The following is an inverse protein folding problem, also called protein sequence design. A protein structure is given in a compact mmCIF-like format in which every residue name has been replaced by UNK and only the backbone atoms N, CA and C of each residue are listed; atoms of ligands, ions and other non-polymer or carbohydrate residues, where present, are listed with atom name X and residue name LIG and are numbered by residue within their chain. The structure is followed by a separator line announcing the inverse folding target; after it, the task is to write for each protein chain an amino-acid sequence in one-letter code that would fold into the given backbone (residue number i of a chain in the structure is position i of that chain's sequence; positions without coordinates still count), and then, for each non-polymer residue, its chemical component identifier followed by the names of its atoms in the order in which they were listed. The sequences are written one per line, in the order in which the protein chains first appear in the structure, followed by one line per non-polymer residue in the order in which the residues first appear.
data_IF_303529137409
#
_entry.id   IF_303529137409
#
_cell.length_a   1.000
_cell.length_b   1.000
_cell.length_c   1.000
_cell.angle_alpha   90.00
_cell.angle_beta   90.00
_cell.angle_gamma   90.00
#
_symmetry.space_group_name_H-M   'P 1'
#
loop_
_entity.id
_entity.type
_entity.pdbx_description
1 polymer ?
#
# COMPACT_ATOMS: atom_id res chain seq x y z
N UNK A 1 3.85 13.31 11.01
CA UNK A 1 4.90 14.20 10.42
C UNK A 1 3.81 15.69 10.14
N UNK A 2 3.24 15.55 9.33
CA UNK A 2 2.42 16.30 8.90
C UNK A 2 0.69 15.76 9.14
N UNK A 3 -0.01 17.12 9.27
CA UNK A 3 -1.66 17.14 9.70
C UNK A 3 -2.09 18.30 8.42
N UNK A 4 -2.79 17.63 7.76
CA UNK A 4 -3.33 18.56 7.16
C UNK A 4 -4.95 19.06 7.53
N UNK A 5 -5.61 20.03 8.23
CA UNK A 5 -6.50 20.45 9.07
C UNK A 5 -6.80 19.29 9.93
N UNK A 6 -7.91 19.86 10.68
CA UNK A 6 -8.05 19.03 12.15
C UNK A 6 -9.40 18.25 11.50
N UNK A 7 -9.89 17.24 12.05
CA UNK A 7 -11.31 16.02 11.60
C UNK A 7 -12.44 17.20 11.56
N UNK A 8 -13.08 17.40 10.43
CA UNK A 8 -14.17 18.12 10.35
C UNK A 8 -13.70 19.46 9.72
N UNK A 9 -12.39 19.59 9.27
CA UNK A 9 -12.43 20.78 8.41
C UNK A 9 -13.09 21.27 7.37
N UNK A 10 -13.10 22.11 6.54
CA UNK A 10 -13.71 22.01 5.50
C UNK A 10 -12.93 23.30 5.27
N UNK A 11 -12.67 23.75 3.43
CA UNK A 11 -11.76 24.69 3.25
C UNK A 11 -10.57 24.01 1.66
N UNK A 12 -9.46 24.69 1.51
CA UNK A 12 -8.58 24.14 0.46
C UNK A 12 -7.20 23.74 0.92
N UNK A 13 -6.64 22.87 0.57
CA UNK A 13 -4.93 22.94 1.13
C UNK A 13 -4.84 21.82 -0.12
N UNK A 14 -3.46 22.71 -1.04
CA UNK A 14 -2.86 22.42 -2.25
C UNK A 14 -1.57 22.25 -1.79
N UNK A 15 -0.64 20.75 -1.84
CA UNK A 15 0.17 20.55 -1.69
C UNK A 15 1.39 19.86 -3.35
N UNK A 16 2.29 20.77 -3.62
CA UNK A 16 2.64 20.73 -4.54
C UNK A 16 4.15 20.62 -4.61
N UNK A 17 4.75 19.65 -5.81
CA UNK A 17 6.34 19.68 -6.21
C UNK A 17 7.15 19.33 -4.37
N UNK A 18 6.16 18.25 -3.50
CA UNK A 18 7.07 18.21 -2.22
C UNK A 18 7.40 16.83 -2.19
N UNK A 19 8.59 16.56 -1.41
CA UNK A 19 9.38 14.97 -0.98
C UNK A 19 8.92 15.30 0.45
N UNK A 20 7.52 14.12 1.09
CA UNK A 20 7.79 13.59 1.86
C UNK A 20 8.99 12.42 2.72
N UNK A 21 9.83 12.63 3.87
CA UNK A 21 10.59 11.69 4.12
C UNK A 21 11.11 11.60 6.17
N UNK A 22 12.11 10.56 6.43
CA UNK A 22 11.98 10.40 7.43
C UNK A 22 13.81 10.58 7.22
N UNK A 23 14.20 11.65 8.28
CA UNK A 23 15.61 11.91 8.52
C UNK A 23 16.22 10.67 9.32
N UNK A 24 15.29 9.63 10.21
CA UNK A 24 15.72 8.64 11.31
C UNK A 24 15.16 7.76 11.01
N UNK A 25 15.57 6.78 11.88
CA UNK A 25 14.68 5.33 12.04
C UNK A 25 13.13 5.53 13.09
N UNK A 26 12.28 6.34 12.62
CA UNK A 26 11.09 6.98 13.21
C UNK A 26 9.49 5.82 13.21
N UNK A 27 10.25 4.74 13.79
CA UNK A 27 9.08 3.72 13.58
C UNK A 27 7.14 3.93 13.67
N UNK A 28 7.05 5.89 14.72
CA UNK A 28 5.73 5.95 15.27
C UNK A 28 5.59 7.12 13.82
N UNK A 29 6.29 7.38 13.27
CA UNK A 29 6.15 8.62 12.17
C UNK A 29 4.77 8.08 11.56
N UNK A 30 4.12 8.69 11.33
CA UNK A 30 2.75 8.76 10.14
C UNK A 30 3.15 10.01 9.35
N UNK A 31 4.05 9.85 8.19
CA UNK A 31 4.15 10.79 7.83
C UNK A 31 2.67 12.13 7.24
N UNK A 32 1.98 11.76 6.71
CA UNK A 32 0.48 12.42 6.51
C UNK A 32 -0.01 12.23 6.80
N UNK A 33 -0.89 13.24 7.18
CA UNK A 33 -2.69 12.36 7.70
C UNK A 33 -3.34 13.81 7.02
N UNK A 34 -4.65 13.32 6.68
CA UNK A 34 -5.70 14.67 5.96
C UNK A 34 -7.06 14.07 6.49
N UNK A 35 -7.35 15.38 7.36
CA UNK A 35 -7.99 15.32 7.92
C UNK A 35 -9.49 16.07 7.39
N UNK A 36 -8.83 17.44 6.67
CA UNK A 36 -9.52 18.30 6.00
C UNK A 36 -10.32 17.80 4.55
N UNK A 37 -11.69 18.86 4.32
CA UNK A 37 -12.21 18.10 3.12
C UNK A 37 -12.49 19.50 2.07
N UNK A 38 -13.06 19.10 1.08
CA UNK A 38 -12.73 20.31 0.12
C UNK A 38 -14.15 20.91 0.17
N UNK A 39 -14.27 22.14 -0.03
CA UNK A 39 -16.05 22.80 -0.53
C UNK A 39 -16.23 22.26 -1.96
N UNK A 40 -15.62 22.03 -2.68
CA UNK A 40 -15.75 21.46 -4.05
C UNK A 40 -14.86 20.41 -3.84
N UNK A 41 -14.65 19.35 -5.51
CA UNK A 41 -13.85 18.16 -5.98
C UNK A 41 -12.38 19.25 -6.20
N UNK A 42 -11.43 18.48 -5.57
CA UNK A 42 -10.02 18.60 -5.82
C UNK A 42 -9.48 20.47 -5.45
N UNK A 43 -10.36 21.01 -4.21
CA UNK A 43 -9.88 21.86 -3.59
C UNK A 43 -8.88 21.02 -2.30
N UNK A 44 -8.72 20.44 -1.55
CA UNK A 44 -8.07 19.20 -1.23
C UNK A 44 -7.44 18.52 -1.94
N UNK A 45 -5.93 19.07 -2.26
CA UNK A 45 -5.14 17.93 -3.26
C UNK A 45 -3.57 18.41 -3.03
N UNK A 46 -2.98 16.79 -3.40
CA UNK A 46 -1.71 17.04 -3.68
C UNK A 46 -1.41 16.55 -5.40
N UNK A 47 -0.45 17.39 -5.94
CA UNK A 47 0.21 16.87 -7.34
C UNK A 47 2.05 17.12 -7.24
N UNK A 48 1.94 15.94 -7.86
CA UNK A 48 3.67 15.85 -7.99
C UNK A 48 4.18 15.80 -6.66
N UNK A 49 4.03 14.92 -6.00
CA UNK A 49 4.18 15.10 -4.34
C UNK A 49 4.54 13.56 -3.88
N UNK A 50 5.38 13.56 -3.61
CA UNK A 50 6.19 11.77 -3.16
C UNK A 50 6.41 11.99 -1.99
N UNK A 51 6.81 10.35 -1.76
CA UNK A 51 7.27 9.94 -0.32
C UNK A 51 8.39 8.65 -0.73
N UNK A 52 9.54 8.98 0.12
CA UNK A 52 11.01 8.18 -0.27
C UNK A 52 11.39 8.00 1.07
N UNK A 53 11.41 6.89 1.55
CA UNK A 53 11.56 6.54 2.89
C UNK A 53 13.16 5.52 2.79
N UNK A 54 13.92 6.02 2.82
CA UNK A 54 15.49 5.97 3.06
C UNK A 54 15.97 6.13 1.07
N UNK A 55 17.08 5.40 1.26
CA UNK A 55 17.14 5.28 -0.07
C UNK A 55 17.85 6.22 -1.27
N UNK A 56 18.49 7.47 -0.30
CA UNK A 56 19.13 8.37 -0.77
C UNK A 56 19.99 9.35 0.84
N UNK A 57 20.93 10.39 0.18
CA UNK A 57 21.81 10.73 1.22
C UNK A 57 20.96 11.49 1.73
N UNK A 58 21.33 11.95 3.29
CA UNK A 58 20.89 12.73 4.20
C UNK A 58 19.67 12.10 5.23
N UNK A 59 19.82 11.02 5.37
CA UNK A 59 18.88 10.06 5.94
C UNK A 59 19.79 9.17 7.03
N UNK A 60 19.91 8.63 7.99
CA UNK A 60 20.45 7.84 8.46
C UNK A 60 19.37 6.13 8.20
N UNK A 61 18.37 6.63 7.64
CA UNK A 61 17.62 5.36 7.34
C UNK A 61 18.13 4.82 5.72
N UNK A 62 18.88 5.56 4.93
CA UNK A 62 19.83 5.47 4.17
C UNK A 62 21.33 4.56 4.01
N UNK A 63 21.70 4.97 5.49
CA UNK A 63 23.05 4.51 5.91
C UNK A 63 23.19 3.47 7.10
N UNK A 64 21.63 3.48 7.24
CA UNK A 64 21.54 2.41 8.97
C UNK A 64 20.79 1.07 8.55
N UNK A 65 20.31 1.17 7.16
CA UNK A 65 19.16 0.01 7.27
C UNK A 65 19.57 -1.05 5.82
N UNK A 66 20.61 -1.46 6.34
CA UNK A 66 21.53 -2.34 5.40
C UNK A 66 21.43 -3.99 6.39
N UNK A 67 20.76 -3.84 7.51
CA UNK A 67 20.79 -5.16 8.36
C UNK A 67 19.46 -5.74 8.28
N UNK A 68 18.23 -5.86 9.32
CA UNK A 68 16.99 -6.99 9.25
C UNK A 68 16.21 -5.96 9.05
N UNK A 69 15.14 -6.26 8.74
CA UNK A 69 13.75 -5.18 8.66
C UNK A 69 13.16 -4.40 10.21
N UNK A 70 13.61 -5.21 11.49
CA UNK A 70 13.41 -4.99 12.55
C UNK A 70 14.31 -4.00 13.08
N UNK A 71 16.10 -3.77 12.69
CA UNK A 71 16.26 -2.81 12.91
C UNK A 71 16.07 -1.21 12.51
N UNK A 72 15.26 -1.81 11.18
CA UNK A 72 15.01 -0.50 10.31
C UNK A 72 13.48 -0.67 10.16
N UNK A 73 12.64 -0.51 11.61
CA UNK A 73 11.18 0.43 11.40
C UNK A 73 11.23 1.83 10.84
N UNK A 74 11.05 2.19 10.13
CA UNK A 74 11.44 3.38 9.21
C UNK A 74 10.42 4.86 9.49
N UNK A 75 9.21 4.08 9.27
CA UNK A 75 7.53 4.92 9.42
C UNK A 75 6.88 4.12 9.83
N UNK A 76 5.65 4.47 10.61
CA UNK A 76 4.48 3.64 10.82
C UNK A 76 3.65 3.47 9.26
N UNK A 77 4.15 4.52 8.65
CA UNK A 77 3.09 4.59 7.06
C UNK A 77 3.10 5.88 6.48
N UNK A 78 2.94 5.95 5.22
CA UNK A 78 2.86 7.41 4.53
C UNK A 78 1.91 7.61 4.63
N UNK A 79 0.80 7.93 4.39
CA UNK A 79 -0.73 8.42 4.03
C UNK A 79 -1.07 7.90 4.87
N UNK A 80 -2.10 8.72 5.38
CA UNK A 80 -3.84 8.58 5.88
C UNK A 80 -4.84 9.03 5.58
N UNK A 81 -5.72 9.06 4.62
CA UNK A 81 -7.02 9.49 4.20
C UNK A 81 -7.88 8.92 5.63
N UNK A 82 -8.35 10.14 6.51
CA UNK A 82 -8.79 9.92 7.28
C UNK A 82 -10.86 10.01 7.08
N UNK A 83 -11.58 9.54 7.58
CA UNK A 83 -12.88 9.41 7.11
C UNK A 83 -13.62 10.90 7.16
N UNK A 84 -13.10 11.97 7.70
CA UNK A 84 -13.38 13.30 7.27
C UNK A 84 -12.97 13.83 6.51
N UNK A 85 -11.99 13.29 5.86
CA UNK A 85 -11.53 13.74 4.43
C UNK A 85 -11.98 13.42 3.14
N UNK A 86 -11.47 14.48 2.19
CA UNK A 86 -11.85 14.52 1.03
C UNK A 86 -10.28 14.71 -0.15
N UNK A 87 -9.87 13.68 -0.90
CA UNK A 87 -8.90 14.62 -1.88
C UNK A 87 -8.64 13.91 -3.21
N UNK A 88 -8.12 15.32 -3.45
CA UNK A 88 -7.32 14.55 -4.69
C UNK A 88 -6.55 14.47 -5.16
N UNK A 89 -5.27 13.30 -5.43
CA UNK A 89 -4.05 12.98 -5.57
C UNK A 89 -3.91 12.42 -7.10
N UNK A 90 -2.77 13.12 -7.17
CA UNK A 90 -2.27 13.21 -9.10
C UNK A 90 -0.84 12.83 -8.65
N UNK A 91 0.06 11.80 -9.37
CA UNK A 91 1.38 11.66 -9.75
C UNK A 91 2.05 11.37 -8.47
N UNK A 92 1.70 10.54 -7.45
CA UNK A 92 2.38 10.10 -6.36
C UNK A 92 3.01 8.81 -6.24
N UNK A 93 4.33 8.78 -5.75
CA UNK A 93 5.17 7.77 -5.64
C UNK A 93 5.40 7.62 -4.22
N UNK A 94 4.62 6.69 -3.83
CA UNK A 94 5.03 6.18 -2.26
C UNK A 94 6.19 5.34 -2.14
N UNK A 95 7.26 5.55 -1.72
CA UNK A 95 8.58 4.42 -2.19
C UNK A 95 8.70 3.94 -1.26
N UNK A 96 9.07 2.93 -0.24
CA UNK A 96 10.00 2.36 0.47
C UNK A 96 11.24 2.04 0.08
N UNK A 97 12.47 2.95 -0.16
CA UNK A 97 13.75 2.63 -0.88
C UNK A 97 13.85 0.60 -0.56
N UNK A 98 13.81 -0.25 -1.46
CA UNK A 98 14.70 -1.43 -1.82
C UNK A 98 16.00 -1.33 -2.55
N UNK A 99 16.49 -0.34 -3.03
CA UNK A 99 17.90 0.33 -3.20
C UNK A 99 18.34 1.70 -3.33
N UNK A 100 19.55 1.77 -3.17
CA UNK A 100 20.02 3.19 -2.75
C UNK A 100 20.32 3.82 -4.06
N UNK A 101 19.36 4.91 -4.44
CA UNK A 101 20.02 6.17 -5.56
C UNK A 101 21.13 6.97 -5.48
N UNK A 102 21.97 7.23 -4.46
CA UNK A 102 23.08 8.19 -4.01
C UNK A 102 24.51 7.23 -3.64
N UNK A 103 24.39 5.72 -3.86
CA UNK A 103 25.05 5.03 -3.15
C UNK A 103 25.18 3.82 -3.31
N UNK A 104 25.68 3.53 -2.56
CA UNK A 104 25.51 1.02 -2.39
C UNK A 104 25.21 0.69 -0.85
N UNK A 105 24.60 1.48 -0.43
CA UNK A 105 24.41 1.20 1.27
C UNK A 105 23.28 -0.28 0.73
N UNK A 106 23.27 -1.03 1.65
CA UNK A 106 21.94 -2.09 1.71
C UNK A 106 20.42 -1.38 2.17
N UNK A 107 19.28 -1.54 1.68
CA UNK A 107 18.18 -1.23 2.19
C UNK A 107 17.51 -2.31 2.24
N UNK A 108 17.44 -2.67 3.63
CA UNK A 108 16.34 -3.67 4.02
C UNK A 108 15.38 -2.81 4.90
N UNK A 109 14.91 -1.63 4.03
CA UNK A 109 13.72 -1.25 5.34
C UNK A 109 12.82 -1.34 5.39
N UNK A 110 11.80 -1.21 6.79
CA UNK A 110 10.36 -1.73 7.13
C UNK A 110 9.47 -0.59 7.11
N UNK A 111 9.11 -0.23 6.41
CA UNK A 111 7.64 0.89 6.43
C UNK A 111 6.53 0.09 6.56
N UNK A 112 6.05 0.14 7.43
CA UNK A 112 4.18 -0.46 8.13
C UNK A 112 3.71 -0.37 6.97
N UNK A 113 3.06 1.02 6.22
CA UNK A 113 1.77 0.54 5.56
C UNK A 113 1.75 1.92 4.38
N UNK A 114 1.34 1.83 3.73
CA UNK A 114 1.55 2.60 2.20
C UNK A 114 0.49 3.41 2.63
N UNK A 115 -0.93 3.83 1.73
CA UNK A 115 -1.92 4.05 2.00
C UNK A 115 -2.90 3.69 2.87
N UNK A 116 -3.21 3.82 3.65
CA UNK A 116 -4.52 4.23 4.25
C UNK A 116 -5.65 4.69 3.88
N UNK A 117 -6.43 4.21 3.46
CA UNK A 117 -7.88 5.02 2.69
C UNK A 117 -9.00 4.46 3.99
N UNK A 118 -9.35 5.84 4.66
CA UNK A 118 -11.00 5.28 5.13
C UNK A 118 -11.94 6.81 4.99
N UNK A 119 -11.57 7.15 3.93
CA UNK A 119 -12.33 8.34 3.77
C UNK A 119 -13.84 8.16 3.16
N UNK A 120 -14.71 8.72 3.37
CA UNK A 120 -15.77 8.48 3.02
C UNK A 120 -16.40 9.84 2.02
N UNK A 121 -15.79 10.89 1.75
CA UNK A 121 -15.87 11.81 0.75
C UNK A 121 -15.54 11.23 -0.74
N UNK A 122 -16.06 12.02 -1.51
CA UNK A 122 -15.21 11.61 -2.67
C UNK A 122 -13.40 11.99 -2.86
N UNK A 123 -13.08 10.55 -3.29
CA UNK A 123 -11.61 10.79 -3.20
C UNK A 123 -10.83 10.32 -4.65
N UNK A 124 -10.23 11.05 -4.95
CA UNK A 124 -9.45 10.60 -6.73
C UNK A 124 -7.65 9.77 -6.63
N UNK A 125 -7.96 8.80 -6.81
CA UNK A 125 -6.25 8.30 -6.66
C UNK A 125 -5.85 8.19 -8.33
N UNK A 126 -5.09 9.35 -8.77
CA UNK A 126 -4.90 9.29 -10.23
C UNK A 126 -3.11 8.87 -10.59
N UNK A 127 -3.05 8.03 -11.02
CA UNK A 127 -1.23 7.45 -11.21
C UNK A 127 -0.88 7.17 -10.21
N UNK A 128 -1.12 6.73 -8.69
CA UNK A 128 -0.72 6.42 -7.50
C UNK A 128 0.14 5.14 -7.25
N UNK A 129 1.15 5.67 -6.89
CA UNK A 129 1.95 4.14 -6.39
C UNK A 129 2.39 3.91 -4.85
N UNK A 130 2.39 2.43 -4.84
CA UNK A 130 2.51 2.74 -2.91
C UNK A 130 3.51 1.15 -3.25
N UNK A 131 5.10 1.48 -2.91
CA UNK A 131 5.49 -0.13 -2.88
C UNK A 131 6.14 -0.46 -1.57
N UNK A 132 7.01 -1.62 -1.49
CA UNK A 132 7.40 -1.73 -0.59
C UNK A 132 6.97 -1.74 1.19
N UNK A 133 5.59 -1.76 1.51
CA UNK A 133 5.27 -1.48 2.68
C UNK A 133 4.81 -2.85 3.23
N UNK A 134 5.35 -2.94 4.61
CA UNK A 134 5.25 -4.18 5.35
C UNK A 134 4.45 -5.06 5.59
N UNK A 135 2.43 -4.59 5.71
CA UNK A 135 1.53 -4.78 5.92
C UNK A 135 0.90 -4.89 4.75
N UNK A 136 0.96 -3.47 3.89
CA UNK A 136 -0.32 -3.60 3.09
C UNK A 136 0.70 -1.94 2.00
N UNK A 137 0.07 -1.78 0.42
CA UNK A 137 0.16 -1.12 0.02
C UNK A 137 -0.80 0.00 -0.33
N UNK A 138 -2.03 -0.78 -0.23
CA UNK A 138 -3.36 0.24 -0.11
C UNK A 138 -4.24 -0.58 0.88
N UNK A 139 -4.88 -0.12 1.88
CA UNK A 139 -5.53 -0.20 2.44
C UNK A 139 -7.00 0.60 2.73
N UNK A 140 -8.03 0.01 1.85
CA UNK A 140 -9.51 0.21 1.95
C UNK A 140 -10.44 0.11 3.28
N UNK A 141 -10.65 0.93 4.37
CA UNK A 141 -10.97 0.31 5.72
C UNK A 141 -12.48 1.22 5.68
N UNK A 142 -13.68 0.84 5.74
CA UNK A 142 -14.69 1.74 5.73
C UNK A 142 -14.95 2.69 4.69
N UNK A 143 -14.02 2.86 3.54
CA UNK A 143 -13.97 3.87 2.88
C UNK A 143 -14.85 3.83 2.07
N UNK A 144 -15.60 4.61 1.61
CA UNK A 144 -16.50 4.79 0.50
C UNK A 144 -16.07 5.98 -0.48
N UNK A 145 -17.09 6.14 -1.77
CA UNK A 145 -16.65 7.37 -2.96
C UNK A 145 -15.60 7.32 -3.30
N UNK A 146 -14.77 6.20 -3.45
CA UNK A 146 -13.52 6.09 -4.18
C UNK A 146 -12.97 5.80 -5.13
N UNK A 147 -12.32 6.64 -5.94
CA UNK A 147 -11.62 6.02 -7.74
C UNK A 147 -10.27 6.14 -7.40
N UNK A 148 -9.74 4.82 -8.21
CA UNK A 148 -8.34 4.90 -8.52
C UNK A 148 -8.23 5.11 -10.14
N UNK A 149 -7.20 6.10 -10.84
CA UNK A 149 -6.98 5.52 -12.11
C UNK A 149 -5.49 6.20 -12.61
N UNK A 150 -4.41 5.04 -12.87
CA UNK A 150 -4.66 3.43 -12.25
C UNK A 150 -3.67 3.28 -10.59
N UNK A 151 -3.95 2.68 -10.28
CA UNK A 151 -2.75 2.55 -9.05
C UNK A 151 -1.47 1.49 -9.36
N UNK A 152 -0.38 1.62 -9.04
CA UNK A 152 0.87 0.54 -9.00
C UNK A 152 1.13 0.17 -7.74
N UNK A 153 1.76 -1.13 -7.44
CA UNK A 153 2.31 -1.54 -6.34
C UNK A 153 3.23 -2.57 -6.17
N UNK A 154 4.49 -2.42 -5.34
CA UNK A 154 5.05 -3.83 -5.06
C UNK A 154 5.25 -4.31 -3.81
N UNK A 155 5.66 -5.71 -3.66
CA UNK A 155 5.78 -6.13 -2.20
C UNK A 155 7.25 -5.88 -1.70
N UNK A 156 7.58 -5.55 -0.44
CA UNK A 156 9.33 -5.42 -0.17
C UNK A 156 9.94 -6.55 -0.65
N UNK A 157 11.00 -6.16 -1.37
CA UNK A 157 11.87 -7.73 -1.63
C UNK A 157 12.38 -8.65 -0.69
N UNK A 158 12.61 -8.27 0.21
CA UNK A 158 13.40 -8.92 1.52
C UNK A 158 12.19 -9.55 2.28
N UNK A 159 10.53 -9.49 1.91
CA UNK A 159 9.85 -10.40 2.24
C UNK A 159 9.83 -11.81 2.00
N UNK A 160 9.03 -12.75 2.49
CA UNK A 160 8.57 -13.75 2.04
C UNK A 160 9.95 -14.97 2.73
N UNK A 161 9.88 -16.58 2.04
CA UNK A 161 10.97 -17.45 2.33
C UNK A 161 12.07 -17.10 2.44
N UNK A 162 12.39 -17.12 3.58
CA UNK A 162 13.93 -16.83 4.09
C UNK A 162 14.37 -15.79 4.95
N UNK A 163 12.79 -14.99 4.99
CA UNK A 163 13.20 -13.62 5.72
C UNK A 163 11.97 -13.63 6.54
N UNK A 164 11.77 -12.22 7.65
CA UNK A 164 10.63 -12.36 7.96
C UNK A 164 9.44 -12.45 7.50
N UNK A 165 7.80 -12.36 7.98
CA UNK A 165 6.87 -12.98 7.82
C UNK A 165 6.01 -11.93 8.29
N UNK A 166 5.15 -11.29 7.42
CA UNK A 166 4.25 -9.65 7.88
C UNK A 166 3.34 -10.67 8.71
N UNK A 167 3.23 -10.11 9.91
CA UNK A 167 3.32 -8.55 10.32
C UNK A 167 4.52 -8.63 11.12
N UNK A 168 5.59 -8.89 11.26
CA UNK A 168 6.83 -8.82 11.65
C UNK A 168 7.65 -8.06 10.69
N UNK A 169 8.04 -6.56 11.09
CA UNK A 169 8.58 -6.25 12.57
C UNK A 169 7.56 -5.61 13.07
N UNK A 170 6.63 -5.47 12.84
CA UNK A 170 5.41 -4.62 12.91
C UNK A 170 4.10 -5.40 13.88
N UNK A 171 4.49 -6.28 14.64
CA UNK A 171 3.34 -7.23 15.25
C UNK A 171 2.80 -6.70 16.57
N UNK A 172 3.76 -6.01 17.45
CA UNK A 172 3.36 -4.94 18.15
C UNK A 172 2.45 -4.08 18.20
N UNK A 173 2.94 -3.30 17.06
CA UNK A 173 2.10 -2.31 16.78
C UNK A 173 1.27 -2.09 15.22
N UNK A 174 0.33 -3.15 15.67
CA UNK A 174 -0.98 -3.19 14.36
C UNK A 174 -2.06 -2.42 15.18
N UNK A 175 -2.92 -1.79 14.47
CA UNK A 175 -3.93 -0.93 14.73
C UNK A 175 -5.15 -1.85 14.11
N UNK A 176 -6.17 -1.50 14.39
CA UNK A 176 -7.69 -2.22 13.80
C UNK A 176 -7.62 -2.59 12.69
N UNK A 177 -7.57 -1.63 12.15
CA UNK A 177 -7.80 -1.58 10.06
C UNK A 177 -6.35 -2.46 9.49
N UNK A 178 -5.22 -2.97 10.46
CA UNK A 178 -4.19 -3.59 9.75
C UNK A 178 -4.63 -5.36 9.36
N UNK A 179 -4.16 -5.65 8.64
CA UNK A 179 -4.34 -7.25 8.09
C UNK A 179 -3.53 -7.80 9.70
N UNK A 180 -4.19 -9.05 10.16
CA UNK A 180 -3.71 -9.42 10.92
C UNK A 180 -2.82 -11.16 11.18
N UNK A 181 -2.82 -11.24 9.57
CA UNK A 181 -2.31 -12.47 8.91
C UNK A 181 -2.50 -13.95 9.57
N UNK A 182 -3.57 -13.72 10.68
CA UNK A 182 -3.97 -14.88 11.21
C UNK A 182 -4.79 -15.83 10.95
N UNK A 183 -4.51 -15.72 9.38
CA UNK A 183 -5.40 -16.64 8.47
C UNK A 183 -4.43 -17.76 7.64
N UNK A 184 -3.19 -16.96 7.89
CA UNK A 184 -1.91 -17.61 7.15
C UNK A 184 -2.03 -18.49 8.13
N UNK A 185 -1.63 -20.39 7.58
CA UNK A 185 -1.07 -21.72 8.54
C UNK A 185 0.43 -20.89 9.06
N UNK A 186 0.40 -21.65 10.11
CA UNK A 186 1.82 -20.89 10.98
C UNK A 186 3.11 -21.44 10.10
N UNK A 187 4.24 -20.32 9.95
CA UNK A 187 5.31 -20.44 9.04
C UNK A 187 5.08 -20.44 7.69
N UNK A 188 3.37 -20.08 7.08
CA UNK A 188 3.48 -19.96 5.84
C UNK A 188 3.76 -18.73 5.17
N UNK A 189 4.73 -18.56 4.65
CA UNK A 189 5.97 -17.22 4.21
C UNK A 189 5.14 -16.59 3.07
N UNK A 190 4.40 -17.94 2.38
CA UNK A 190 4.03 -16.87 1.06
C UNK A 190 2.63 -16.21 1.04
N UNK A 191 2.23 -16.94 1.71
CA UNK A 191 0.50 -15.98 2.66
C UNK A 191 0.66 -14.99 3.64
N UNK A 192 2.07 -15.23 4.36
CA UNK A 192 2.25 -13.53 5.29
C UNK A 192 3.24 -12.67 4.30
N UNK A 193 2.78 -12.17 3.15
CA UNK A 193 3.04 -10.99 2.73
C UNK A 193 2.54 -10.06 2.18
N UNK A 194 2.88 -8.35 2.44
CA UNK A 194 1.93 -7.77 2.38
C UNK A 194 1.09 -7.51 1.26
N UNK A 195 -0.20 -6.94 1.40
CA UNK A 195 -1.34 -7.01 0.75
C UNK A 195 -1.26 -6.14 -0.15
N UNK A 196 -1.15 -5.82 -1.26
CA UNK A 196 -1.54 -4.90 -2.57
C UNK A 196 -2.53 -4.15 -2.44
N UNK A 197 -3.92 -4.81 -1.78
CA UNK A 197 -5.04 -4.31 -1.63
C UNK A 197 -5.49 -4.50 -0.47
N UNK A 198 -6.12 -4.37 0.68
CA UNK A 198 -6.83 -4.91 1.02
C UNK A 198 -8.28 -4.09 1.67
N UNK A 199 -9.44 -4.58 0.90
CA UNK A 199 -10.60 -3.60 1.40
C UNK A 199 -11.99 -4.26 1.97
N UNK A 200 -12.05 -3.65 3.20
CA UNK A 200 -12.59 -3.85 4.45
C UNK A 200 -13.89 -3.04 4.57
N UNK A 201 -15.18 -3.66 4.83
CA UNK A 201 -16.27 -3.08 5.25
C UNK A 201 -16.76 -1.67 4.22
N UNK A 202 -16.23 -1.69 3.00
CA UNK A 202 -16.17 -0.31 1.97
C UNK A 202 -17.22 -0.45 1.28
N UNK A 203 -17.61 0.91 0.25
CA UNK A 203 -18.08 0.72 -0.59
C UNK A 203 -18.21 1.85 -1.55
N UNK A 204 -18.94 1.55 -3.15
CA UNK A 204 -18.67 2.88 -3.85
C UNK A 204 -17.46 2.98 -4.54
N UNK A 205 -16.58 1.84 -4.71
CA UNK A 205 -15.24 2.08 -4.86
C UNK A 205 -15.08 1.85 -6.54
N UNK A 206 -14.49 2.73 -7.35
CA UNK A 206 -14.35 2.49 -8.58
C UNK A 206 -13.16 2.36 -9.40
N UNK A 207 -12.22 1.14 -9.05
CA UNK A 207 -10.67 0.95 -9.02
C UNK A 207 -10.40 0.54 -10.86
N UNK A 208 -9.85 1.28 -11.03
CA UNK A 208 -9.65 1.26 -12.64
C UNK A 208 -8.25 1.07 -12.76
N UNK A 209 -7.69 -0.06 -13.44
CA UNK A 209 -6.09 -1.25 -13.50
C UNK A 209 -5.19 -0.48 -12.21
N UNK A 210 -5.38 -1.54 -11.86
CA UNK A 210 -4.64 -1.64 -10.71
C UNK A 210 -3.74 -2.72 -11.31
N UNK A 211 -2.18 -2.27 -11.04
CA UNK A 211 -1.29 -3.27 -11.50
C UNK A 211 -0.18 -3.44 -10.17
N UNK A 212 0.07 -5.34 -9.65
CA UNK A 212 0.78 -5.26 -8.65
C UNK A 212 1.75 -6.51 -8.26
N UNK A 213 2.89 -6.13 -8.60
CA UNK A 213 4.07 -6.86 -8.79
C UNK A 213 4.63 -7.90 -7.66
N UNK A 214 4.80 -9.05 -7.55
CA UNK A 214 6.05 -9.45 -6.51
C UNK A 214 6.86 -9.95 -7.51
N UNK A 215 8.04 -9.82 -7.12
CA UNK A 215 9.16 -10.06 -7.93
C UNK A 215 10.70 -11.37 -6.71
N UNK A 216 10.43 -10.60 -5.71
CA UNK A 216 11.27 -11.65 -4.85
C UNK A 216 10.82 -12.32 -3.89
N UNK A 217 11.18 -13.29 -3.68
CA UNK A 217 11.45 -13.91 -2.06
C UNK A 217 12.87 -13.15 -0.97
N UNK A 218 13.31 -12.74 -0.18
CA UNK A 218 14.43 -12.56 1.00
C UNK A 218 15.48 -12.05 -0.59
N UNK A 219 15.09 -10.80 -1.48
CA UNK A 219 15.64 -10.53 -2.50
C UNK A 219 16.06 -11.44 -3.20
N UNK A 220 15.85 -12.38 -3.22
CA UNK A 220 16.33 -13.32 -4.16
C UNK A 220 15.49 -13.93 -5.22
N UNK A 221 15.31 -14.42 -6.22
CA UNK A 221 13.94 -15.43 -7.48
C UNK A 221 13.60 -16.14 -6.67
N UNK A 222 11.77 -16.42 -6.88
CA UNK A 222 11.20 -17.34 -6.70
C UNK A 222 11.11 -18.76 -7.25
N UNK A 223 10.46 -19.28 -6.88
CA UNK A 223 10.41 -20.64 -7.69
C UNK A 223 8.93 -21.30 -7.87
N UNK A 224 8.31 -20.62 -8.99
CA UNK A 224 6.88 -20.45 -9.30
C UNK A 224 6.14 -18.97 -8.80
N UNK A 225 5.21 -19.45 -8.26
CA UNK A 225 4.23 -18.18 -7.54
C UNK A 225 5.62 -17.48 -6.41
N UNK A 226 5.84 -16.16 -6.39
CA UNK A 226 6.44 -15.70 -5.18
C UNK A 226 5.42 -15.40 -3.66
N UNK A 227 3.89 -15.18 -4.25
CA UNK A 227 3.54 -14.69 -2.91
C UNK A 227 1.92 -15.49 -3.13
N UNK A 228 1.37 -15.67 -2.53
CA UNK A 228 0.21 -16.46 -2.31
C UNK A 228 -1.03 -15.58 -2.98
N UNK A 229 -1.04 -14.54 -2.28
CA UNK A 229 -2.33 -13.35 -1.95
C UNK A 229 -2.29 -12.05 -2.32
N UNK A 230 -2.63 -11.48 -3.43
CA UNK A 230 -2.67 -10.03 -3.72
C UNK A 230 -3.94 -9.07 -3.52
N UNK A 231 -5.01 -9.38 -3.61
CA UNK A 231 -6.05 -7.93 -3.10
C UNK A 231 -6.86 -9.41 -2.42
N UNK A 232 -7.23 -8.92 -1.33
CA UNK A 232 -8.22 -9.24 -0.09
C UNK A 232 -9.87 -8.54 -0.13
N UNK A 233 -10.94 -9.25 -0.17
CA UNK A 233 -11.60 -8.60 0.20
C UNK A 233 -13.11 -8.96 0.95
N UNK A 234 -13.37 -7.96 1.91
CA UNK A 234 -14.07 -8.45 3.35
C UNK A 234 -15.44 -7.21 3.39
N UNK A 235 -16.20 -8.21 3.12
CA UNK A 235 -17.34 -7.32 3.68
C UNK A 235 -18.04 -6.38 2.90
N UNK A 236 -17.73 -6.13 1.28
CA UNK A 236 -17.79 -5.13 0.80
C UNK A 236 -18.84 -5.12 -0.39
N UNK A 237 -19.36 -4.02 -0.59
CA UNK A 237 -19.91 -3.74 -1.99
C UNK A 237 -19.91 -2.76 -2.53
N UNK A 238 -20.98 -2.14 -4.15
CA UNK A 238 -20.45 -1.67 -5.01
C UNK A 238 -19.02 -1.31 -5.15
N UNK A 239 -18.61 -2.57 -5.66
CA UNK A 239 -17.01 -2.48 -5.62
C UNK A 239 -16.66 -2.88 -7.23
N UNK A 240 -16.42 -2.14 -8.06
CA UNK A 240 -16.07 -2.47 -9.44
C UNK A 240 -14.84 -2.23 -9.25
N UNK A 241 -14.22 -3.37 -9.91
CA UNK A 241 -12.40 -3.18 -10.29
C UNK A 241 -12.62 -3.80 -11.58
N UNK A 242 -11.66 -2.82 -12.23
CA UNK A 242 -11.32 -3.38 -13.64
C UNK A 242 -9.73 -3.28 -14.43
N UNK A 243 -9.62 -4.42 -15.10
CA UNK A 243 -8.18 -4.42 -15.25
C UNK A 243 -7.22 -4.71 -14.08
N UNK A 244 -7.39 -5.83 -13.35
CA UNK A 244 -6.53 -6.29 -11.87
C UNK A 244 -5.67 -6.80 -12.83
N UNK A 245 -4.42 -6.62 -12.81
CA UNK A 245 -3.24 -7.24 -12.95
C UNK A 245 -2.14 -7.21 -12.39
N UNK A 246 -1.67 -8.73 -12.22
CA UNK A 246 -0.77 -9.18 -10.96
C UNK A 246 0.86 -9.74 -11.64
N UNK A 247 1.53 -10.01 -11.32
CA UNK A 247 2.54 -10.53 -11.15
C UNK A 247 2.67 -11.43 -10.02
N UNK A 248 3.35 -12.90 -10.47
CA UNK A 248 4.03 -14.07 -9.55
C UNK A 248 3.31 -14.34 -8.37
N UNK A 249 1.57 -14.14 -8.43
CA UNK A 249 1.17 -14.47 -7.17
C UNK A 249 0.01 -15.72 -7.51
N UNK A 250 -0.56 -16.72 -6.44
CA UNK A 250 -1.12 -17.80 -6.64
C UNK A 250 -2.59 -17.27 -6.62
N UNK A 251 -2.90 -16.36 -5.90
CA UNK A 251 -4.76 -15.88 -5.94
C UNK A 251 -4.49 -14.27 -6.03
N UNK A 252 -4.93 -14.05 -7.20
CA UNK A 252 -5.53 -12.40 -7.65
C UNK A 252 -6.51 -11.88 -6.65
N UNK A 253 -7.73 -12.63 -5.98
CA UNK A 253 -9.10 -12.01 -5.69
C UNK A 253 -9.37 -13.25 -4.14
N UNK A 254 -8.92 -12.77 -3.02
CA UNK A 254 -9.72 -13.23 -1.96
C UNK A 254 -10.60 -12.64 -1.69
N UNK A 255 -12.23 -13.20 -1.18
CA UNK A 255 -13.18 -12.92 -0.93
C UNK A 255 -13.57 -14.22 0.17
N UNK A 256 -13.39 -13.35 1.52
CA UNK A 256 -13.64 -13.62 2.85
C UNK A 256 -13.06 -14.86 2.89
N UNK A 257 -11.85 -15.20 2.57
CA UNK A 257 -10.81 -16.01 3.00
C UNK A 257 -10.70 -16.87 1.39
N UNK A 258 -11.63 -16.75 0.77
CA UNK A 258 -11.82 -18.00 -0.73
C UNK A 258 -11.08 -17.05 -1.89
N UNK A 259 -10.62 -18.05 -2.56
CA UNK A 259 -9.66 -17.39 -3.59
C UNK A 259 -11.00 -17.73 -4.73
N UNK A 260 -11.50 -16.46 -5.49
CA UNK A 260 -12.07 -16.25 -6.46
C UNK A 260 -11.64 -16.13 -7.80
N UNK A 261 -10.80 -15.50 -7.81
CA UNK A 261 -9.71 -15.89 -9.20
C UNK A 261 -8.36 -16.27 -9.00
N UNK A 262 -7.19 -16.35 -9.72
CA UNK A 262 -6.29 -16.92 -9.76
C UNK A 262 -5.23 -16.45 -11.00
N UNK A 263 -3.95 -16.66 -10.61
CA UNK A 263 -3.14 -16.42 -11.99
C UNK A 263 -3.40 -17.27 -12.86
N UNK A 264 -2.87 -18.17 -12.74
CA UNK A 264 -2.92 -19.93 -13.35
C UNK A 264 -4.45 -19.86 -14.21
N UNK A 265 -5.47 -19.27 -14.15
CA UNK A 265 -6.70 -19.38 -14.76
C UNK A 265 -6.96 -18.28 -15.68
N UNK A 266 -6.25 -17.00 -15.48
CA UNK A 266 -6.71 -15.71 -16.27
C UNK A 266 -5.10 -14.93 -16.48
N UNK A 267 -4.83 -16.02 -17.27
CA UNK A 267 -3.00 -15.61 -18.09
C UNK A 267 -2.84 -14.57 -18.87
N UNK A 268 -2.02 -13.38 -18.63
CA UNK A 268 -1.90 -12.20 -19.00
C UNK A 268 -0.52 -11.80 -19.83
N UNK A 269 -0.94 -10.85 -20.57
CA UNK A 269 0.93 -11.04 -21.47
C UNK A 269 1.71 -10.83 -20.03
N UNK A 270 1.79 -10.10 -19.00
CA UNK A 270 2.96 -10.35 -17.63
C UNK A 270 2.30 -11.01 -16.82
N UNK A 271 1.90 -12.10 -16.47
CA UNK A 271 1.60 -12.14 -15.29
C UNK A 271 0.03 -12.74 -15.22
N UNK A 272 -0.79 -12.71 -14.23
CA UNK A 272 -2.06 -12.64 -14.37
C UNK A 272 -2.73 -11.19 -14.71
N UNK A 273 -4.32 -11.15 -15.45
CA UNK A 273 -4.84 -10.14 -15.76
C UNK A 273 -6.53 -10.27 -15.33
N UNK A 274 -6.90 -9.75 -14.61
CA UNK A 274 -8.77 -9.83 -14.38
C UNK A 274 -9.21 -8.86 -15.10
N UNK A 275 -10.20 -8.76 -16.12
CA UNK A 275 -10.49 -7.93 -16.82
C UNK A 275 -11.51 -7.21 -15.95
N UNK A 276 -12.27 -7.33 -15.23
CA UNK A 276 -13.42 -7.15 -14.18
C UNK A 276 -13.87 -8.09 -12.95
N UNK A 277 -13.90 -7.75 -11.89
CA UNK A 277 -14.33 -7.89 -10.99
C UNK A 277 -15.53 -6.57 -10.52
N UNK A 278 -16.81 -7.30 -10.38
CA UNK A 278 -18.24 -6.71 -9.61
C UNK A 278 -18.95 -7.09 -8.90
N UNK A 279 -19.20 -6.44 -8.02
CA UNK A 279 -20.13 -7.05 -6.60
C UNK A 279 -20.85 -5.40 -6.85
N UNK A 280 -22.05 -5.77 -6.77
CA UNK A 280 -22.65 -4.51 -6.71
C UNK A 280 -24.10 -4.68 -5.49
N UNK A 281 -23.36 -5.62 -4.84
CA UNK A 281 -24.38 -5.83 -2.86
C UNK A 281 -23.29 -6.75 -2.37
#
# INVERSE_FOLDING_TARGET
MVQVGNSGDVGVAQIVDMIFTVADVLQGCKLVEVNIAGSSPGDVGFWNSHFRIGGAAGSKVETNCGGSPDQCKAAWGLIHLTSTSSAYIENMWGWTADHDLDGSNGQTISTGRGMLVEATKGTWLVGTAMEHHTLYQYNYNEAQNVVYTFQQSETPYWQGPGNDIAPVPWSANLITSDPSFKSCASGDSLCGMAWFERISDSSKLFLYNGMVWTFFNNNGGCNGDCQENAVNILNSSALYVYGQQVKSVTNIFLESGSAIAKESANSGGWGGNVAAYLRDS
#
